data_IF_331170187596
#
_entry.id   IF_331170187596
#
_cell.length_a   1.000
_cell.length_b   1.000
_cell.length_c   1.000
_cell.angle_alpha   90.00
_cell.angle_beta   90.00
_cell.angle_gamma   90.00
#
_symmetry.space_group_name_H-M   'P 1'
#
loop_
_entity.id
_entity.type
_entity.pdbx_description
1 polymer ?
#
# COMPACT_ATOMS: atom_id res chain seq x y z
N UNK A 1 -13.20 42.32 12.76
CA UNK A 1 -13.34 40.67 13.78
C UNK A 1 -13.71 39.35 12.61
N UNK A 2 -12.34 38.98 12.37
CA UNK A 2 -12.01 38.45 10.98
C UNK A 2 -10.61 37.41 11.53
N UNK A 3 -11.44 36.55 11.94
CA UNK A 3 -10.50 35.09 12.29
C UNK A 3 -11.27 34.07 12.24
N UNK A 4 -11.63 33.08 11.48
CA UNK A 4 -10.34 31.76 11.14
C UNK A 4 -10.72 31.43 10.19
N UNK A 5 -10.26 31.41 8.94
CA UNK A 5 -9.69 30.30 7.39
C UNK A 5 -8.40 29.55 8.06
N UNK A 6 -9.48 28.67 8.64
CA UNK A 6 -8.79 27.12 8.87
C UNK A 6 -7.94 26.78 7.78
N UNK A 7 -6.57 26.87 7.25
CA UNK A 7 -5.98 26.25 5.90
C UNK A 7 -6.13 25.08 6.58
N UNK A 8 -6.86 24.11 5.74
CA UNK A 8 -6.49 22.44 6.17
C UNK A 8 -5.61 21.98 5.03
N UNK A 9 -4.73 21.97 5.06
CA UNK A 9 -3.43 21.39 4.39
C UNK A 9 -4.11 19.89 4.09
N UNK A 10 -4.12 20.05 2.95
CA UNK A 10 -4.90 18.61 2.38
C UNK A 10 -3.14 18.01 2.45
N UNK A 11 -2.76 16.70 2.41
CA UNK A 11 -1.84 16.40 2.42
C UNK A 11 -2.28 15.85 0.93
N UNK A 12 -0.91 15.65 1.03
CA UNK A 12 -1.36 15.00 -1.07
C UNK A 12 -1.44 13.77 -1.19
N UNK A 13 -2.21 13.06 -2.24
CA UNK A 13 -2.84 11.81 -2.24
C UNK A 13 -1.55 10.53 -2.55
N UNK A 14 -0.49 10.90 -2.48
CA UNK A 14 0.55 9.84 -2.59
C UNK A 14 1.35 10.06 -0.89
N UNK A 15 1.04 10.84 -0.38
CA UNK A 15 1.61 10.84 0.95
C UNK A 15 0.30 10.20 2.25
N UNK A 16 -0.78 10.52 1.68
CA UNK A 16 -2.31 9.58 2.13
C UNK A 16 -1.99 7.72 2.03
N UNK A 17 -1.54 7.62 0.87
CA UNK A 17 -1.37 6.24 0.51
C UNK A 17 -0.18 6.05 1.27
N UNK A 18 1.36 6.51 1.24
CA UNK A 18 2.69 6.34 1.82
C UNK A 18 2.01 5.94 3.24
N UNK A 19 1.26 6.66 3.69
CA UNK A 19 1.29 6.54 5.46
C UNK A 19 -0.18 5.74 5.81
N UNK A 20 -0.75 5.52 4.85
CA UNK A 20 -1.69 4.17 4.80
C UNK A 20 -1.22 2.58 4.82
N UNK A 21 0.10 2.64 3.64
CA UNK A 21 1.14 1.16 3.83
C UNK A 21 1.58 1.01 4.87
N UNK A 22 2.28 2.49 5.43
CA UNK A 22 3.01 2.17 6.44
C UNK A 22 2.72 1.40 7.60
N UNK A 23 1.28 2.34 8.04
CA UNK A 23 0.26 2.05 9.10
C UNK A 23 -0.26 0.48 8.92
N UNK A 24 -0.33 -0.26 7.46
CA UNK A 24 -1.11 -0.99 7.59
C UNK A 24 0.28 -2.51 7.89
N UNK A 25 1.60 -2.07 6.81
CA UNK A 25 2.80 -3.17 7.51
C UNK A 25 3.34 -3.22 8.63
N UNK A 26 3.11 -1.74 9.51
CA UNK A 26 3.63 -2.04 11.07
C UNK A 26 2.36 -2.72 11.78
N UNK A 27 1.05 -2.43 11.31
CA UNK A 27 -0.13 -3.50 12.43
C UNK A 27 0.63 -4.87 11.98
N UNK A 28 0.84 -5.48 10.43
CA UNK A 28 0.93 -6.88 10.20
C UNK A 28 2.10 -7.35 10.73
N UNK A 29 3.48 -6.50 10.96
CA UNK A 29 4.45 -6.42 11.47
C UNK A 29 4.35 -7.04 13.05
N UNK A 30 3.66 -6.09 14.01
CA UNK A 30 3.07 -6.54 15.29
C UNK A 30 2.51 -7.72 15.49
N UNK A 31 1.43 -8.10 14.52
CA UNK A 31 0.83 -9.13 14.29
C UNK A 31 1.76 -10.67 14.22
N UNK A 32 2.32 -10.53 13.33
CA UNK A 32 3.24 -12.07 13.08
C UNK A 32 4.44 -11.79 13.85
N UNK A 33 4.53 -10.57 14.49
CA UNK A 33 5.49 -11.01 16.13
C UNK A 33 5.39 -11.89 16.98
N UNK A 34 3.73 -11.74 16.84
CA UNK A 34 3.20 -12.55 17.93
C UNK A 34 3.53 -14.22 17.98
N UNK A 35 3.55 -14.59 19.43
CA UNK A 35 3.59 -15.94 19.61
C UNK A 35 3.11 -17.19 18.93
N UNK A 36 1.64 -16.13 18.92
CA UNK A 36 0.14 -17.18 18.10
C UNK A 36 0.52 -17.06 16.52
N UNK A 37 0.97 -16.65 15.75
CA UNK A 37 1.89 -16.40 14.45
C UNK A 37 2.86 -17.77 14.03
N UNK A 38 3.37 -18.55 14.91
CA UNK A 38 4.20 -19.14 14.66
C UNK A 38 4.11 -20.47 14.96
N UNK A 39 4.44 -21.83 14.03
CA UNK A 39 3.88 -23.03 14.65
C UNK A 39 4.15 -23.20 15.90
N UNK A 40 5.82 -23.43 16.52
CA UNK A 40 6.45 -23.56 17.43
C UNK A 40 6.09 -22.42 19.02
N UNK A 41 5.09 -21.82 18.15
CA UNK A 41 4.88 -20.84 19.54
C UNK A 41 5.85 -19.62 20.09
N UNK A 42 7.44 -19.63 19.27
CA UNK A 42 7.93 -18.59 19.76
C UNK A 42 7.74 -17.45 18.87
N UNK A 43 8.09 -16.20 19.95
CA UNK A 43 8.51 -14.65 19.22
C UNK A 43 9.20 -14.67 17.86
N UNK A 44 8.40 -14.24 16.70
CA UNK A 44 9.03 -14.08 15.55
C UNK A 44 10.41 -12.88 15.91
N UNK A 45 11.14 -13.17 14.97
CA UNK A 45 12.32 -11.42 15.03
C UNK A 45 11.58 -10.60 14.67
N UNK A 46 11.30 -9.33 14.69
CA UNK A 46 10.36 -8.03 14.21
C UNK A 46 10.86 -7.90 12.89
N UNK A 47 12.64 -7.82 12.69
CA UNK A 47 12.82 -7.15 11.10
C UNK A 47 12.56 -8.22 10.20
N UNK A 48 11.93 -10.05 10.70
CA UNK A 48 11.91 -11.13 9.49
C UNK A 48 10.11 -10.77 9.75
N UNK A 49 9.31 -10.32 10.62
CA UNK A 49 8.41 -10.08 10.59
C UNK A 49 7.81 -8.70 10.28
N UNK A 50 8.40 -7.84 9.96
CA UNK A 50 8.01 -6.65 9.41
C UNK A 50 9.02 -6.36 7.55
N UNK A 51 9.40 -7.36 7.27
CA UNK A 51 9.51 -8.19 5.95
C UNK A 51 8.56 -8.72 5.27
N UNK A 52 8.41 -9.59 5.80
CA UNK A 52 7.16 -10.85 5.48
C UNK A 52 6.06 -9.54 5.25
N UNK A 53 5.55 -8.74 6.13
CA UNK A 53 4.32 -8.13 6.46
C UNK A 53 4.68 -7.40 5.61
N UNK A 54 5.78 -6.24 4.83
CA UNK A 54 6.21 -5.79 4.00
C UNK A 54 5.84 -6.55 2.43
N UNK A 55 6.22 -7.25 2.36
CA UNK A 55 6.52 -8.40 0.87
C UNK A 55 5.24 -8.52 0.90
N UNK A 56 4.26 -9.20 1.47
CA UNK A 56 3.29 -9.13 1.33
C UNK A 56 2.06 -8.02 1.21
N UNK A 57 2.13 -7.41 1.97
CA UNK A 57 1.77 -6.20 1.57
C UNK A 57 2.08 -5.42 -0.29
N UNK A 58 2.78 -5.39 -0.66
CA UNK A 58 3.42 -4.94 -1.81
C UNK A 58 3.43 -6.51 -3.08
N UNK A 59 2.68 -7.50 -2.02
CA UNK A 59 2.66 -8.52 -3.41
C UNK A 59 3.85 -8.58 -3.98
N UNK A 60 4.89 -8.80 -3.45
CA UNK A 60 6.51 -8.90 -3.80
C UNK A 60 6.63 -10.80 -3.99
N UNK A 61 5.82 -10.97 -2.94
CA UNK A 61 6.36 -13.24 -3.00
C UNK A 61 7.69 -13.09 -2.20
N UNK A 62 8.41 -12.55 -2.01
CA UNK A 62 9.57 -12.65 -0.89
C UNK A 62 9.35 -13.09 0.57
N UNK A 63 10.32 -14.01 1.01
CA UNK A 63 10.25 -14.54 2.21
C UNK A 63 11.63 -14.74 2.80
N UNK A 64 11.65 -14.65 4.10
CA UNK A 64 13.01 -14.76 4.58
C UNK A 64 12.37 -15.86 5.70
N UNK A 65 11.88 -16.81 5.39
CA UNK A 65 11.16 -17.54 6.75
C UNK A 65 10.60 -18.83 5.59
N UNK A 66 10.08 -19.83 5.24
CA UNK A 66 9.24 -20.78 4.88
C UNK A 66 7.96 -20.47 5.40
N UNK A 67 7.13 -20.02 3.94
CA UNK A 67 5.83 -19.64 4.71
C UNK A 67 5.04 -20.76 5.53
N UNK A 68 5.36 -22.37 4.81
CA UNK A 68 4.57 -22.96 5.16
C UNK A 68 4.83 -23.34 6.36
N UNK A 69 6.13 -23.70 6.80
CA UNK A 69 5.97 -24.47 7.52
C UNK A 69 6.34 -24.16 8.81
N UNK A 70 6.66 -22.35 8.79
CA UNK A 70 7.07 -21.55 9.84
C UNK A 70 5.74 -20.83 10.68
N UNK A 71 4.89 -20.29 9.84
CA UNK A 71 3.59 -19.45 10.26
C UNK A 71 2.93 -20.75 10.98
N UNK A 72 2.11 -20.27 11.75
CA UNK A 72 0.82 -20.88 12.50
C UNK A 72 -0.27 -20.46 11.34
N UNK A 73 -1.30 -21.56 11.43
CA UNK A 73 -2.99 -21.07 10.70
C UNK A 73 -3.07 -19.16 10.36
N UNK A 74 -3.16 -19.12 11.90
CA UNK A 74 -2.99 -17.14 12.12
C UNK A 74 -2.64 -16.51 11.64
N UNK A 75 -1.11 -17.12 11.72
CA UNK A 75 0.07 -16.47 10.93
C UNK A 75 -0.20 -16.14 9.20
N UNK A 76 -0.07 -17.37 9.12
CA UNK A 76 -1.13 -17.30 7.63
C UNK A 76 -1.92 -16.76 7.16
N UNK A 77 -3.35 -16.30 7.76
CA UNK A 77 -4.20 -15.78 7.65
C UNK A 77 -3.99 -14.42 7.52
N UNK A 78 -3.27 -13.73 8.54
CA UNK A 78 -2.40 -12.55 8.73
C UNK A 78 -1.57 -12.16 7.11
N UNK A 79 -0.76 -13.13 6.81
CA UNK A 79 -0.20 -12.79 5.79
C UNK A 79 -1.23 -13.01 4.20
N UNK A 80 -2.59 -13.92 4.42
CA UNK A 80 -3.20 -13.67 3.15
C UNK A 80 -4.08 -12.36 3.11
N UNK A 81 -4.27 -11.54 4.23
CA UNK A 81 -5.14 -10.45 4.56
C UNK A 81 -4.50 -9.25 4.04
N UNK A 82 -2.85 -9.78 4.26
CA UNK A 82 -2.27 -8.46 3.74
C UNK A 82 -1.56 -8.11 2.56
N UNK A 83 -1.97 -9.80 2.13
CA UNK A 83 -1.81 -9.93 0.11
C UNK A 83 -2.72 -8.90 -0.46
N UNK A 84 -4.09 -9.35 -0.05
CA UNK A 84 -5.38 -8.91 -0.30
C UNK A 84 -5.78 -7.36 -0.31
N UNK A 85 -5.60 -6.91 1.01
CA UNK A 85 -5.33 -5.31 1.14
C UNK A 85 -3.88 -4.85 0.27
N UNK A 86 -2.95 -5.46 0.02
CA UNK A 86 -1.60 -4.89 -0.81
C UNK A 86 -2.68 -4.85 -2.25
N UNK A 87 -3.24 -5.99 -3.13
CA UNK A 87 -3.65 -5.93 -4.45
C UNK A 87 -4.58 -4.76 -4.62
N UNK A 88 -5.64 -4.43 -3.46
CA UNK A 88 -6.63 -3.24 -3.79
C UNK A 88 -5.69 -2.11 -3.92
N UNK A 89 -4.56 -1.81 -2.59
CA UNK A 89 -3.70 -0.88 -2.56
C UNK A 89 -2.78 -0.55 -4.34
N UNK A 90 -2.31 -1.12 -5.02
CA UNK A 90 -1.74 -1.80 -5.99
C UNK A 90 -2.60 -0.85 -7.35
N UNK A 91 -4.29 -1.23 -6.76
CA UNK A 91 -4.90 -0.96 -8.81
C UNK A 91 -4.77 0.68 -8.23
N UNK A 92 -5.20 1.22 -7.05
CA UNK A 92 -5.51 2.44 -6.92
C UNK A 92 -4.13 3.30 -7.08
N UNK A 93 -3.01 2.79 -7.19
CA UNK A 93 -1.17 3.24 -7.21
C UNK A 93 -1.58 3.21 -8.86
N UNK A 94 -2.02 1.98 -9.28
CA UNK A 94 -1.82 2.06 -11.32
C UNK A 94 -3.05 2.89 -11.63
N UNK A 95 -4.47 2.98 -11.17
CA UNK A 95 -5.36 4.07 -11.62
C UNK A 95 -5.36 5.26 -11.79
N UNK A 96 -4.07 5.61 -10.90
CA UNK A 96 -3.60 7.25 -10.58
C UNK A 96 -2.87 7.32 -11.19
N UNK A 97 -1.70 6.82 -11.65
CA UNK A 97 -1.09 6.63 -12.77
C UNK A 97 -1.36 6.98 -14.16
N UNK A 98 -2.22 5.79 -14.20
CA UNK A 98 -2.68 5.85 -15.28
C UNK A 98 -3.73 7.13 -16.25
N UNK A 99 -4.47 7.95 -14.81
CA UNK A 99 -4.94 9.21 -14.94
C UNK A 99 -3.85 9.89 -15.14
N UNK A 100 -3.03 10.08 -14.29
CA UNK A 100 -1.99 11.32 -14.69
C UNK A 100 -1.72 10.78 -15.93
N UNK A 101 -1.29 9.79 -16.71
CA UNK A 101 -0.57 9.59 -18.29
C UNK A 101 -1.80 10.16 -18.86
N UNK A 102 -2.62 9.75 -18.71
CA UNK A 102 -3.94 9.69 -19.18
C UNK A 102 -4.69 11.32 -19.29
N UNK A 103 -3.74 12.14 -18.54
CA UNK A 103 -4.22 13.68 -18.43
C UNK A 103 -4.30 14.26 -19.82
N UNK A 104 -5.77 14.22 -20.16
CA UNK A 104 -6.62 15.13 -20.99
C UNK A 104 -5.82 15.88 -22.16
N UNK A 105 -6.40 15.96 -23.10
CA UNK A 105 -5.72 16.79 -24.36
C UNK A 105 -6.22 18.30 -23.62
N UNK A 106 -5.44 18.93 -23.45
CA UNK A 106 -5.71 20.48 -22.85
C UNK A 106 -6.65 21.58 -24.20
N UNK A 107 -7.55 22.16 -23.61
CA UNK A 107 -8.60 22.89 -24.87
C UNK A 107 -7.70 23.87 -25.95
N UNK A 108 -6.01 23.74 -25.45
CA UNK A 108 -5.61 24.55 -25.95
C UNK A 108 -5.23 23.57 -27.32
N UNK A 109 -4.62 22.13 -26.58
CA UNK A 109 -4.28 20.93 -28.10
C UNK A 109 -5.61 20.66 -28.66
N UNK A 110 -6.56 20.61 -28.09
CA UNK A 110 -7.87 20.90 -28.98
C UNK A 110 -7.69 21.53 -30.03
N UNK A 111 -7.43 23.11 -30.01
CA UNK A 111 -7.78 23.60 -30.71
C UNK A 111 -6.69 24.12 -31.56
N UNK A 112 -5.48 23.77 -31.35
CA UNK A 112 -3.95 23.52 -32.23
C UNK A 112 -4.24 22.34 -33.15
N UNK A 113 -4.56 21.33 -32.85
CA UNK A 113 -5.65 19.84 -33.49
C UNK A 113 -6.48 20.28 -34.47
N UNK A 114 -7.11 21.66 -34.25
CA UNK A 114 -8.67 21.82 -35.10
C UNK A 114 -8.06 22.60 -36.41
N UNK A 115 -7.31 23.63 -35.80
CA UNK A 115 -6.24 24.60 -36.84
C UNK A 115 -5.39 23.71 -37.91
N UNK A 116 -4.38 22.80 -37.24
CA UNK A 116 -3.85 22.16 -38.17
C UNK A 116 -4.91 21.02 -39.25
N UNK A 117 -5.98 21.01 -38.81
CA UNK A 117 -6.51 20.05 -40.00
C UNK A 117 -7.49 21.13 -41.03
N UNK A 118 -7.40 22.24 -40.92
CA UNK A 118 -7.90 22.93 -41.98
C UNK A 118 -6.33 23.58 -42.61
#
# INVERSE_FOLDING_TARGET
MLEQIKTKKSLSPFKILAIGFASVILTGAILLTLPISTIDGSMTNFLDAIFTSTSAVCVTGLVVVDTGVYWSLFGQIVILVLIEIGGLGFMAMSTIFAMIIGKRISLRERLVMQEAYN
#
